data_IF_275067882800
#
_entry.id   IF_275067882800
#
_cell.length_a   1.000
_cell.length_b   1.000
_cell.length_c   1.000
_cell.angle_alpha   90.00
_cell.angle_beta   90.00
_cell.angle_gamma   90.00
#
_symmetry.space_group_name_H-M   'P 1'
#
loop_
_entity.id
_entity.type
_entity.pdbx_description
1 polymer ?
#
# COMPACT_ATOMS: atom_id res chain seq x y z
N UNK A 1 34.79 8.78 18.10
CA UNK A 1 33.39 8.53 18.04
C UNK A 1 32.90 10.18 17.77
N UNK A 2 32.44 10.45 16.53
CA UNK A 2 31.96 11.94 15.66
C UNK A 2 30.73 11.89 16.90
N UNK A 3 30.65 13.65 17.14
CA UNK A 3 29.01 13.57 17.73
C UNK A 3 27.90 12.97 16.99
N UNK A 4 27.86 13.20 15.83
CA UNK A 4 26.96 12.27 14.53
C UNK A 4 26.40 11.30 14.96
N UNK A 5 27.16 10.59 15.36
CA UNK A 5 27.43 9.19 16.14
C UNK A 5 26.43 8.55 17.22
N UNK A 6 26.87 9.66 18.17
CA UNK A 6 26.58 9.62 19.72
C UNK A 6 25.01 9.91 19.61
N UNK A 7 24.49 10.98 18.62
CA UNK A 7 23.31 11.58 18.38
C UNK A 7 22.27 11.03 17.57
N UNK A 8 22.71 9.69 17.19
CA UNK A 8 21.92 8.61 16.27
C UNK A 8 21.97 7.38 17.17
N UNK A 9 23.12 7.32 17.84
CA UNK A 9 22.88 6.03 19.01
C UNK A 9 21.54 6.32 19.90
N UNK A 10 21.80 7.79 20.19
CA UNK A 10 20.79 7.91 21.41
C UNK A 10 19.50 7.97 20.81
N UNK A 11 19.34 8.53 19.35
CA UNK A 11 17.99 8.36 19.29
C UNK A 11 17.41 6.81 18.36
N UNK A 12 18.40 5.95 18.25
CA UNK A 12 17.98 4.64 18.43
C UNK A 12 17.98 3.72 19.66
N UNK A 13 18.14 4.35 20.28
CA UNK A 13 17.62 3.62 21.92
C UNK A 13 16.39 4.33 22.21
N UNK A 14 16.46 5.51 22.65
CA UNK A 14 15.00 6.22 22.02
C UNK A 14 13.44 6.07 21.71
N UNK A 15 14.12 5.64 20.38
CA UNK A 15 12.93 5.21 19.12
C UNK A 15 12.48 3.61 19.90
N UNK A 16 13.43 2.42 19.86
CA UNK A 16 13.26 0.96 20.36
C UNK A 16 12.49 0.93 21.57
N UNK A 17 12.63 1.81 22.33
CA UNK A 17 11.63 2.31 23.91
C UNK A 17 10.11 2.54 23.53
N UNK A 18 10.55 3.83 22.86
CA UNK A 18 8.95 4.26 22.24
C UNK A 18 8.49 3.40 21.35
N UNK A 19 8.62 2.78 20.40
CA UNK A 19 8.00 1.47 19.47
C UNK A 19 8.18 0.66 20.47
N UNK A 20 6.96 0.19 21.31
CA UNK A 20 6.91 -0.85 22.15
C UNK A 20 6.36 -1.98 21.30
N UNK A 21 7.09 -2.74 20.19
CA UNK A 21 6.51 -3.26 18.89
C UNK A 21 8.00 -4.24 18.39
N UNK A 22 9.37 -3.11 18.76
CA UNK A 22 10.45 -3.62 18.40
C UNK A 22 10.74 -4.95 19.75
N UNK A 23 10.28 -6.08 20.17
CA UNK A 23 10.28 -7.05 21.15
C UNK A 23 10.57 -8.15 20.57
N UNK A 24 10.60 -8.60 19.30
CA UNK A 24 11.24 -10.09 18.88
C UNK A 24 11.98 -9.66 18.16
N UNK A 25 13.33 -9.87 18.44
CA UNK A 25 14.44 -10.42 17.63
C UNK A 25 15.34 -9.62 17.21
N UNK A 26 15.39 -8.09 17.13
CA UNK A 26 16.35 -7.25 16.34
C UNK A 26 17.35 -6.56 17.31
N UNK A 27 18.76 -6.91 17.45
CA UNK A 27 19.65 -6.69 18.77
C UNK A 27 20.34 -5.34 17.96
N UNK A 28 20.04 -4.05 18.65
CA UNK A 28 20.52 -2.55 18.19
C UNK A 28 21.69 -2.55 17.43
N UNK A 29 22.21 -3.84 17.10
CA UNK A 29 23.65 -3.53 16.62
C UNK A 29 23.65 -4.17 15.49
N UNK A 30 22.68 -4.77 14.90
CA UNK A 30 22.83 -5.58 13.66
C UNK A 30 22.29 -4.61 12.49
N UNK A 31 23.47 -3.96 11.46
CA UNK A 31 22.79 -3.17 10.62
C UNK A 31 22.30 -4.36 9.39
N UNK A 32 20.99 -4.02 8.90
CA UNK A 32 19.92 -5.08 8.35
C UNK A 32 20.39 -4.97 6.88
N UNK A 33 20.94 -6.06 6.48
CA UNK A 33 21.36 -5.50 4.94
C UNK A 33 20.41 -6.04 4.10
N UNK A 34 19.78 -4.83 3.35
CA UNK A 34 18.77 -4.54 2.80
C UNK A 34 18.65 -5.92 1.47
N UNK A 35 19.88 -6.50 1.41
CA UNK A 35 19.85 -7.54 0.18
C UNK A 35 19.30 -8.75 0.39
N UNK A 36 18.78 -9.34 2.03
CA UNK A 36 17.71 -10.28 3.16
C UNK A 36 16.77 -9.79 2.80
N UNK A 37 15.74 -8.86 2.59
CA UNK A 37 14.85 -8.74 2.15
C UNK A 37 14.36 -9.35 0.93
N UNK A 38 13.53 -10.24 0.69
CA UNK A 38 13.22 -11.29 -0.74
C UNK A 38 12.14 -11.43 -0.63
N UNK A 39 11.38 -11.32 0.05
CA UNK A 39 9.60 -11.50 0.70
C UNK A 39 8.91 -10.83 1.36
N UNK A 40 8.28 -9.64 1.15
CA UNK A 40 6.90 -8.89 1.87
C UNK A 40 5.73 -8.98 1.55
N UNK A 41 5.23 -9.07 2.49
CA UNK A 41 3.84 -8.94 2.50
C UNK A 41 3.22 -7.48 2.77
N UNK A 42 2.28 -7.10 2.19
CA UNK A 42 1.41 -6.00 1.97
C UNK A 42 0.25 -6.72 2.46
N UNK A 43 -0.32 -6.00 3.90
CA UNK A 43 -1.15 -6.04 4.23
C UNK A 43 -2.52 -5.18 4.39
N UNK A 44 -3.37 -4.94 3.24
CA UNK A 44 -4.61 -4.15 3.25
C UNK A 44 -5.87 -5.28 3.05
N UNK A 45 -6.70 -5.61 4.08
CA UNK A 45 -8.08 -6.25 3.46
C UNK A 45 -9.38 -5.71 3.64
N UNK A 46 -9.13 -4.52 2.82
CA UNK A 46 -10.15 -4.00 1.72
C UNK A 46 -11.09 -4.84 1.01
N UNK A 47 -11.69 -4.09 0.29
CA UNK A 47 -12.59 -4.34 -0.85
C UNK A 47 -12.97 -3.44 -1.59
N UNK A 48 -12.56 -1.83 -1.46
CA UNK A 48 -13.36 -0.77 -1.86
C UNK A 48 -11.96 -0.38 -3.09
N UNK A 49 -12.19 -0.37 -4.41
CA UNK A 49 -11.69 0.21 -5.72
C UNK A 49 -10.45 0.75 -5.03
N UNK A 50 -10.86 2.08 -4.72
CA UNK A 50 -10.01 3.06 -4.45
C UNK A 50 -9.14 2.74 -3.42
N UNK A 51 -8.92 1.98 -2.43
CA UNK A 51 -8.61 1.67 -1.62
C UNK A 51 -7.17 0.96 -1.98
N UNK A 52 -7.60 -0.73 -3.03
CA UNK A 52 -6.76 -1.36 -3.68
C UNK A 52 -5.59 -0.03 -4.44
N UNK A 53 -6.36 0.86 -4.76
CA UNK A 53 -5.28 1.51 -5.50
C UNK A 53 -3.66 2.38 -5.42
N UNK A 54 -4.60 2.75 -3.97
CA UNK A 54 -3.91 2.86 -2.82
C UNK A 54 -2.22 2.58 -2.00
N UNK A 55 -2.74 1.15 -2.84
CA UNK A 55 -1.71 0.19 -2.19
C UNK A 55 -0.48 0.60 -3.52
N UNK A 56 -1.09 1.13 -4.58
CA UNK A 56 0.60 1.70 -5.75
C UNK A 56 1.65 2.20 -5.38
N UNK A 57 1.35 3.38 -4.24
CA UNK A 57 3.06 3.77 -3.99
C UNK A 57 3.83 2.88 -3.58
N UNK A 58 2.99 2.02 -2.50
CA UNK A 58 3.91 1.24 -1.35
C UNK A 58 4.82 0.29 -1.94
N UNK A 59 3.73 0.00 -3.01
CA UNK A 59 4.19 -1.55 -3.73
C UNK A 59 5.73 -0.71 -4.20
N UNK A 60 5.59 0.56 -5.64
CA UNK A 60 6.64 0.85 -6.33
C UNK A 60 7.66 1.02 -4.45
N UNK A 61 7.48 1.97 -3.76
CA UNK A 61 8.93 1.98 -2.67
C UNK A 61 8.96 0.85 -2.33
N UNK A 62 8.83 -0.30 -2.27
CA UNK A 62 9.11 -1.30 -1.13
C UNK A 62 10.07 -1.72 -2.76
N UNK A 63 9.51 -1.72 -3.51
CA UNK A 63 10.57 -2.74 -4.92
C UNK A 63 11.32 -1.45 -5.08
N UNK A 64 11.53 -0.47 -4.97
CA UNK A 64 12.55 0.49 -5.07
C UNK A 64 13.51 0.33 -3.88
N UNK A 65 13.47 -0.14 -2.42
CA UNK A 65 14.02 -0.26 -1.14
C UNK A 65 14.60 -1.72 -1.59
N UNK A 66 14.16 -2.51 -2.18
CA UNK A 66 14.87 -4.07 -2.62
C UNK A 66 14.05 -4.24 -3.87
N UNK A 67 15.27 -4.04 -4.60
CA UNK A 67 14.77 -4.48 -6.20
C UNK A 67 14.12 -6.02 -6.12
N UNK A 68 15.08 -6.71 -5.71
CA UNK A 68 14.93 -8.29 -5.47
C UNK A 68 13.97 -8.85 -5.20
N UNK A 69 13.32 -8.38 -3.71
CA UNK A 69 11.98 -8.25 -3.16
C UNK A 69 10.86 -8.71 -3.82
N UNK A 70 9.47 -10.13 -3.71
CA UNK A 70 8.79 -10.44 -4.43
C UNK A 70 7.60 -10.22 -3.05
N UNK A 71 6.52 -9.37 -3.55
CA UNK A 71 5.35 -8.68 -2.86
C UNK A 71 4.64 -9.73 -3.07
N UNK A 72 3.64 -10.54 -1.88
CA UNK A 72 2.24 -10.57 -1.80
C UNK A 72 1.23 -9.81 -1.07
N UNK A 73 0.54 -9.29 -1.55
CA UNK A 73 -0.90 -8.74 -1.11
C UNK A 73 -1.99 -9.50 -0.14
N UNK A 74 -1.85 -9.33 0.73
CA UNK A 74 -3.66 -9.85 1.59
C UNK A 74 -4.81 -8.42 1.73
N UNK A 75 -5.47 -8.94 0.99
CA UNK A 75 -6.72 -7.88 0.77
C UNK A 75 -8.11 -8.77 0.47
N UNK A 76 -9.14 -8.14 0.19
CA UNK A 76 -10.59 -8.18 0.41
C UNK A 76 -11.21 -8.34 -1.34
N UNK A 77 -11.69 -9.43 -1.51
CA UNK A 77 -12.15 -9.59 -2.68
C UNK A 77 -11.17 -9.38 -4.00
N UNK A 78 -11.77 -9.64 -5.51
CA UNK A 78 -10.92 -10.02 -6.67
C UNK A 78 -10.28 -8.59 -7.23
N UNK A 79 -10.51 -7.59 -6.66
CA UNK A 79 -10.35 -6.17 -7.61
C UNK A 79 -8.46 -5.98 -7.22
N UNK A 80 -8.14 -6.38 -6.76
CA UNK A 80 -6.67 -6.73 -6.65
C UNK A 80 -5.45 -7.11 -7.19
N UNK A 81 -6.64 -8.71 -8.03
CA UNK A 81 -5.39 -9.17 -9.30
C UNK A 81 -5.65 -8.75 -10.31
N UNK A 82 -6.78 -7.84 -10.81
CA UNK A 82 -7.08 -7.28 -11.98
C UNK A 82 -6.28 -5.72 -11.94
N UNK A 83 -6.15 -5.27 -10.81
CA UNK A 83 -5.50 -4.01 -10.73
C UNK A 83 -4.00 -4.10 -11.14
N UNK A 84 -3.61 -5.60 -9.98
CA UNK A 84 -1.98 -5.65 -10.27
C UNK A 84 -1.08 -6.56 -10.91
N UNK A 85 -2.00 -7.53 -11.71
CA UNK A 85 -1.69 -8.58 -12.53
C UNK A 85 -0.85 -8.45 -13.38
N UNK A 86 -0.39 -7.29 -14.13
CA UNK A 86 0.83 -6.64 -14.70
C UNK A 86 2.28 -5.97 -14.07
N UNK A 87 2.15 -6.20 -12.36
CA UNK A 87 3.33 -5.83 -11.49
C UNK A 87 3.93 -6.88 -11.38
N UNK A 88 5.52 -7.01 -12.15
CA UNK A 88 6.28 -8.10 -11.77
C UNK A 88 6.50 -8.14 -10.64
N UNK A 89 6.54 -7.24 -9.78
CA UNK A 89 6.91 -6.71 -8.33
C UNK A 89 6.06 -7.99 -7.35
N UNK A 90 5.08 -7.85 -7.92
CA UNK A 90 3.48 -8.85 -7.18
C UNK A 90 3.78 -10.07 -7.17
N UNK A 91 3.53 -11.10 -6.59
CA UNK A 91 3.77 -12.31 -7.03
C UNK A 91 2.69 -13.20 -6.56
N UNK A 92 2.27 -13.12 -5.24
CA UNK A 92 0.87 -13.88 -4.83
C UNK A 92 -0.42 -12.82 -4.53
N UNK A 93 -1.20 -13.06 -4.34
CA UNK A 93 -2.49 -12.03 -4.28
C UNK A 93 -3.90 -12.66 -3.64
N UNK A 94 -3.50 -13.09 -1.76
CA UNK A 94 -4.20 -13.47 -0.34
C UNK A 94 -5.56 -12.67 -0.91
N UNK A 95 -6.63 -13.03 -0.88
CA UNK A 95 -8.00 -12.83 -0.90
C UNK A 95 -9.24 -13.08 -0.50
N UNK A 96 -9.55 -12.30 0.95
CA UNK A 96 -10.34 -12.87 1.91
C UNK A 96 -11.88 -12.83 0.72
N UNK A 97 -12.32 -13.21 1.20
CA UNK A 97 -14.02 -13.45 0.83
C UNK A 97 -14.86 -12.06 1.21
N UNK A 98 -15.50 -11.48 0.48
CA UNK A 98 -16.54 -9.95 0.59
C UNK A 98 -17.10 -10.78 1.74
N UNK A 99 -17.97 -11.73 1.84
CA UNK A 99 -19.18 -12.09 2.82
C UNK A 99 -18.38 -12.68 3.79
N UNK A 100 -18.49 -12.38 4.62
CA UNK A 100 -18.13 -13.48 6.07
C UNK A 100 -18.54 -15.04 6.08
N UNK A 101 -19.95 -14.74 5.86
CA UNK A 101 -20.52 -16.17 6.74
C UNK A 101 -20.77 -17.07 5.45
N UNK A 102 -20.95 -16.96 4.04
CA UNK A 102 -21.11 -17.85 3.47
C UNK A 102 -19.73 -18.58 2.84
N UNK A 103 -18.58 -18.29 3.16
CA UNK A 103 -17.71 -18.60 3.19
C UNK A 103 -16.20 -19.13 4.08
N UNK A 104 -16.89 -18.89 5.17
CA UNK A 104 -15.82 -19.11 6.63
C UNK A 104 -14.90 -20.30 6.54
N UNK A 105 -14.75 -20.91 5.26
CA UNK A 105 -14.01 -22.04 5.31
C UNK A 105 -12.32 -21.51 4.19
N UNK A 106 -13.02 -20.02 3.37
CA UNK A 106 -12.36 -20.02 2.39
C UNK A 106 -11.64 -18.23 3.14
N UNK A 107 -12.43 -18.09 4.42
CA UNK A 107 -12.10 -16.78 4.81
C UNK A 107 -11.12 -17.85 6.26
N UNK A 108 -11.04 -18.34 6.36
CA UNK A 108 -10.02 -19.10 7.39
C UNK A 108 -8.80 -19.32 6.38
N UNK A 109 -9.17 -20.34 5.35
CA UNK A 109 -7.50 -20.86 4.42
C UNK A 109 -6.95 -19.39 3.54
N UNK A 110 -7.62 -17.96 3.90
CA UNK A 110 -6.61 -16.91 3.73
C UNK A 110 -6.23 -16.24 5.02
N UNK A 111 -6.22 -16.59 5.80
CA UNK A 111 -5.50 -16.48 7.16
C UNK A 111 -4.44 -17.57 7.56
N UNK A 112 -5.42 -18.78 7.14
CA UNK A 112 -3.68 -20.08 7.40
C UNK A 112 -2.73 -19.40 5.95
N UNK A 113 -3.11 -19.11 4.95
CA UNK A 113 -2.15 -18.76 4.06
C UNK A 113 -1.09 -17.70 4.49
N UNK A 114 -1.59 -16.78 4.53
CA UNK A 114 -0.75 -15.65 5.69
C UNK A 114 0.31 -16.16 6.60
N UNK A 115 -0.27 -16.94 7.43
CA UNK A 115 0.53 -17.62 8.60
C UNK A 115 1.54 -18.66 7.70
N UNK A 116 1.33 -20.01 7.10
CA UNK A 116 2.24 -20.68 6.03
C UNK A 116 3.19 -20.05 5.63
N UNK A 117 3.28 -19.28 5.06
CA UNK A 117 4.69 -18.43 4.31
C UNK A 117 5.28 -17.88 5.63
N UNK A 118 6.37 -17.72 5.05
CA UNK A 118 7.85 -16.94 6.04
C UNK A 118 8.25 -15.89 5.22
N UNK A 119 7.86 -14.53 5.48
CA UNK A 119 8.25 -13.07 5.06
C UNK A 119 9.61 -12.79 5.67
N UNK A 120 10.45 -11.87 4.84
CA UNK A 120 11.54 -11.30 5.61
C UNK A 120 10.73 -9.48 6.23
N UNK A 121 9.57 -9.02 5.75
CA UNK A 121 9.02 -7.68 6.18
C UNK A 121 7.43 -8.16 5.85
N UNK A 122 7.01 -7.50 7.16
CA UNK A 122 5.39 -7.58 6.72
C UNK A 122 5.26 -5.71 6.99
N UNK A 123 4.17 -5.38 6.10
CA UNK A 123 3.53 -4.39 6.29
C UNK A 123 2.31 -3.64 6.40
N UNK A 124 1.54 -3.96 7.35
CA UNK A 124 0.32 -2.53 7.38
C UNK A 124 -0.05 -1.71 7.21
N UNK A 125 -0.83 -1.85 6.16
CA UNK A 125 -1.35 -1.07 5.09
C UNK A 125 -1.56 1.29 6.27
N UNK A 126 -2.65 0.40 6.65
CA UNK A 126 -3.57 1.11 7.72
C UNK A 126 -3.64 0.81 9.40
N UNK A 127 -3.05 1.62 9.88
CA UNK A 127 -2.65 1.07 11.78
C UNK A 127 -4.22 1.08 12.37
N UNK A 128 -5.38 1.76 11.51
CA UNK A 128 -6.56 1.41 12.38
C UNK A 128 -7.46 0.50 11.71
N UNK A 129 -6.68 -0.18 11.16
CA UNK A 129 -7.48 -1.48 10.32
C UNK A 129 -7.54 -2.63 11.49
N UNK A 130 -8.25 -2.95 12.44
CA UNK A 130 -8.24 -4.78 13.23
C UNK A 130 -7.99 -5.60 12.34
N UNK A 131 -8.33 -6.03 11.03
CA UNK A 131 -8.11 -6.69 10.72
C UNK A 131 -6.40 -7.15 9.97
N UNK A 132 -6.22 -5.79 9.79
CA UNK A 132 -4.76 -5.63 9.19
C UNK A 132 -3.95 -5.77 10.39
N UNK A 133 -3.61 -4.97 11.45
CA UNK A 133 -2.71 -5.21 12.39
C UNK A 133 -3.00 -6.91 12.71
N UNK A 134 -4.07 -7.66 12.81
CA UNK A 134 -3.90 -9.24 13.45
C UNK A 134 -3.39 -9.89 12.35
N UNK A 135 -3.56 -9.94 10.97
CA UNK A 135 -3.33 -10.28 9.78
C UNK A 135 -1.52 -10.13 9.88
N UNK A 136 -0.97 -8.95 10.23
CA UNK A 136 0.35 -8.61 10.61
C UNK A 136 1.19 -9.41 12.11
N UNK A 137 0.09 -9.46 12.98
CA UNK A 137 0.90 -9.81 13.99
C UNK A 137 1.29 -11.30 13.83
N UNK A 138 -0.20 -12.59 13.20
CA UNK A 138 -0.01 -13.82 13.05
C UNK A 138 1.04 -14.02 12.05
N UNK A 139 1.60 -13.01 11.11
CA UNK A 139 2.19 -13.72 9.96
C UNK A 139 3.66 -13.92 9.86
N UNK A 140 4.19 -14.92 9.60
CA UNK A 140 5.73 -15.03 10.30
C UNK A 140 6.48 -13.75 9.42
N UNK A 141 7.34 -13.57 10.33
CA UNK A 141 8.83 -12.64 9.97
C UNK A 141 9.55 -12.22 10.51
N UNK A 142 10.30 -11.83 9.74
CA UNK A 142 11.74 -11.15 11.03
C UNK A 142 11.65 -9.78 11.15
N UNK A 143 10.98 -8.69 10.14
CA UNK A 143 10.52 -7.71 10.28
C UNK A 143 9.11 -7.40 10.53
N UNK A 144 8.59 -6.52 11.28
CA UNK A 144 6.89 -6.19 11.07
C UNK A 144 6.55 -4.61 11.45
N UNK A 145 6.02 -4.33 10.69
CA UNK A 145 5.39 -2.51 10.45
C UNK A 145 3.82 -2.39 10.87
N UNK A 146 2.95 -2.20 11.83
CA UNK A 146 1.72 -1.98 11.89
C UNK A 146 1.53 -0.77 11.61
N UNK A 147 1.88 0.22 10.93
CA UNK A 147 1.64 1.53 10.43
C UNK A 147 1.57 2.73 11.72
N UNK A 148 2.01 2.86 12.79
CA UNK A 148 2.09 3.59 13.70
C UNK A 148 3.71 4.33 14.18
N UNK A 149 4.35 3.55 12.85
CA UNK A 149 6.06 3.56 13.41
C UNK A 149 6.60 5.40 13.10
N UNK A 150 5.82 6.21 12.19
CA UNK A 150 6.43 7.07 12.12
C UNK A 150 5.87 8.38 13.24
N UNK A 151 6.86 8.89 13.81
CA UNK A 151 6.42 9.92 14.99
C UNK A 151 5.81 10.94 14.25
N UNK A 152 4.93 11.47 15.01
CA UNK A 152 3.86 12.83 14.84
C UNK A 152 4.61 13.63 14.72
N UNK A 153 6.06 13.90 15.22
CA UNK A 153 6.99 14.98 15.48
C UNK A 153 7.88 15.23 13.97
N UNK A 154 8.28 13.65 13.40
CA UNK A 154 9.05 13.56 12.13
C UNK A 154 7.93 13.80 11.06
N UNK A 155 6.68 13.51 10.80
CA UNK A 155 6.03 13.57 9.91
C UNK A 155 5.30 15.00 10.08
N UNK A 156 5.72 16.34 11.01
CA UNK A 156 4.79 16.99 10.97
C UNK A 156 5.51 18.02 9.47
N UNK A 157 6.49 18.33 9.19
CA UNK A 157 7.02 18.91 7.93
C UNK A 157 7.25 18.21 6.69
N UNK A 158 6.15 17.12 6.87
CA UNK A 158 6.25 16.15 5.47
C UNK A 158 4.95 16.42 4.65
N UNK A 159 5.33 16.50 3.15
CA UNK A 159 4.22 16.69 2.29
C UNK A 159 3.52 15.45 2.69
N UNK A 160 1.96 15.66 2.79
CA UNK A 160 0.83 14.91 2.52
C UNK A 160 0.79 13.78 3.69
N UNK A 161 1.80 13.91 4.80
CA UNK A 161 1.85 12.77 5.71
C UNK A 161 0.43 12.47 6.10
N UNK A 162 -0.58 12.90 5.88
CA UNK A 162 -2.17 12.40 6.42
C UNK A 162 -2.68 11.69 5.37
N UNK A 163 -2.43 12.04 4.10
CA UNK A 163 -2.70 10.89 3.17
C UNK A 163 -2.84 9.45 2.76
N UNK A 164 -3.42 8.35 2.99
CA UNK A 164 -3.71 7.26 3.25
C UNK A 164 -2.74 6.45 2.32
N UNK A 165 -2.10 6.83 1.12
CA UNK A 165 -1.32 6.45 0.49
C UNK A 165 0.30 6.70 0.58
N UNK A 166 0.32 7.87 0.84
CA UNK A 166 1.75 8.78 1.68
C UNK A 166 1.73 7.60 3.09
N UNK A 167 1.16 8.03 4.43
CA UNK A 167 1.71 7.67 5.51
C UNK A 167 2.29 5.93 5.60
N UNK A 168 2.12 4.62 4.91
CA UNK A 168 2.40 3.90 4.67
C UNK A 168 4.44 4.03 4.54
N UNK A 169 4.30 4.58 3.24
CA UNK A 169 5.70 4.79 2.84
C UNK A 169 6.90 5.51 3.90
N UNK A 170 5.96 6.46 4.65
CA UNK A 170 6.74 7.43 5.32
C UNK A 170 6.56 6.30 7.14
N UNK A 171 5.90 5.20 7.38
CA UNK A 171 5.99 4.07 7.76
C UNK A 171 7.40 3.20 7.83
N UNK A 172 7.47 3.28 6.34
CA UNK A 172 8.47 2.10 5.94
C UNK A 172 9.78 2.94 6.21
N UNK A 173 9.85 4.35 5.35
CA UNK A 173 11.25 4.66 5.44
C UNK A 173 11.58 5.22 6.86
N UNK A 174 10.77 5.75 8.00
CA UNK A 174 10.89 5.49 9.42
C UNK A 174 11.34 4.26 10.19
N UNK A 175 10.72 2.96 9.76
CA UNK A 175 11.20 2.29 10.20
C UNK A 175 12.81 1.93 10.03
N UNK A 176 12.85 1.91 8.71
CA UNK A 176 14.59 1.79 8.02
C UNK A 176 15.56 2.99 8.19
N UNK A 177 15.26 3.95 8.54
CA UNK A 177 15.94 4.89 8.72
C UNK A 177 16.77 4.51 10.45
N UNK A 178 15.81 4.07 11.22
CA UNK A 178 16.00 3.81 12.59
C UNK A 178 17.30 2.32 12.49
N UNK A 179 17.17 1.68 11.32
CA UNK A 179 18.23 0.80 10.83
C UNK A 179 19.63 1.38 10.25
N UNK A 180 19.40 2.79 9.91
CA UNK A 180 20.90 3.12 9.15
C UNK A 180 20.44 3.28 8.19
N UNK A 181 19.16 3.54 7.32
CA UNK A 181 18.62 3.59 5.71
C UNK A 181 17.69 4.81 6.03
N UNK A 182 18.66 6.34 6.04
CA UNK A 182 17.93 7.37 5.91
C UNK A 182 17.35 7.22 4.08
N UNK A 183 15.87 7.56 3.91
CA UNK A 183 15.62 7.79 2.53
C UNK A 183 14.27 8.91 2.61
N UNK A 184 14.03 9.54 3.72
CA UNK A 184 13.09 10.39 3.76
C UNK A 184 12.32 11.68 2.75
N UNK A 185 13.87 12.26 2.34
CA UNK A 185 13.62 13.38 1.56
C UNK A 185 13.42 12.20 0.28
N UNK A 186 13.48 11.32 -0.42
CA UNK A 186 13.28 10.91 -1.58
C UNK A 186 11.99 11.13 -2.14
N UNK A 187 11.81 11.55 -3.74
CA UNK A 187 10.17 11.76 -3.98
C UNK A 187 9.30 10.59 -4.04
N UNK A 188 8.05 10.76 -3.34
CA UNK A 188 7.25 10.31 -3.22
C UNK A 188 6.33 9.67 -4.43
N UNK A 189 6.43 7.91 -5.05
CA UNK A 189 5.49 7.38 -5.78
C UNK A 189 4.03 7.71 -5.77
N UNK A 190 3.66 8.46 -7.07
CA UNK A 190 2.18 8.42 -7.59
C UNK A 190 1.71 6.87 -7.83
N UNK A 191 0.28 7.30 -7.69
CA UNK A 191 -0.76 6.50 -7.67
C UNK A 191 -0.13 5.44 -9.44
N UNK A 192 -0.08 4.13 -9.56
CA UNK A 192 0.14 3.74 -11.15
C UNK A 192 -0.78 2.50 -11.34
N UNK A 193 -1.18 2.33 -12.25
CA UNK A 193 -2.06 0.79 -13.13
C UNK A 193 -0.60 0.68 -14.25
N UNK A 194 -0.41 -0.41 -14.36
CA UNK A 194 -0.08 -0.95 -15.01
C UNK A 194 -1.00 -1.72 -16.52
N UNK A 195 -1.45 -0.79 -17.69
CA UNK A 195 -1.67 -1.73 -18.42
C UNK A 195 -1.28 -2.46 -19.64
N UNK A 196 -1.31 -3.52 -20.10
CA UNK A 196 -0.84 -4.25 -20.96
C UNK A 196 -0.96 -3.34 -22.25
N UNK A 197 -0.46 -3.70 -23.58
CA UNK A 197 -0.43 -3.42 -24.94
C UNK A 197 -1.87 -3.78 -25.04
N UNK A 198 -1.94 -4.90 -25.09
CA UNK A 198 -3.61 -5.28 -25.08
C UNK A 198 -4.70 -5.23 -24.37
N UNK A 199 -4.43 -5.22 -22.88
CA UNK A 199 -5.60 -3.87 -22.64
C UNK A 199 -6.04 -2.62 -23.21
N UNK A 200 -4.67 -1.65 -23.26
CA UNK A 200 -5.12 -0.57 -23.95
C UNK A 200 -5.54 -0.63 -25.25
N UNK A 201 -5.06 -1.87 -25.97
CA UNK A 201 -5.80 -2.09 -27.43
C UNK A 201 -7.10 -2.17 -27.52
N UNK A 202 -7.56 -3.01 -26.60
CA UNK A 202 -9.00 -3.21 -26.32
C UNK A 202 -9.62 -2.34 -25.81
N UNK A 203 -9.87 -1.25 -24.38
CA UNK A 203 -9.83 -0.04 -24.19
C UNK A 203 -9.56 1.37 -25.26
N UNK A 204 -9.42 0.88 -26.36
CA UNK A 204 -9.20 2.04 -27.45
C UNK A 204 -10.54 1.45 -28.09
N UNK A 205 -10.52 0.44 -28.18
CA UNK A 205 -11.38 -0.18 -29.21
C UNK A 205 -13.27 -0.19 -28.62
N UNK A 206 -13.02 -0.06 -27.48
CA UNK A 206 -14.21 0.17 -26.57
C UNK A 206 -14.28 1.33 -26.80
N UNK A 207 -13.93 2.67 -26.59
CA UNK A 207 -14.08 3.72 -26.76
C UNK A 207 -14.20 4.41 -27.85
N UNK A 208 -14.13 3.68 -28.73
CA UNK A 208 -14.38 3.89 -30.34
C UNK A 208 -15.65 3.85 -30.55
N UNK A 209 -15.93 2.89 -29.65
CA UNK A 209 -17.88 2.66 -29.78
C UNK A 209 -18.57 4.47 -29.50
N UNK A 210 -18.00 4.91 -28.82
CA UNK A 210 -18.96 6.22 -27.86
C UNK A 210 -18.20 7.31 -28.69
N UNK A 211 -17.21 7.49 -29.29
CA UNK A 211 -17.00 8.86 -29.95
C UNK A 211 -16.87 8.69 -30.88
N UNK A 212 -17.64 9.57 -31.84
CA UNK A 212 -17.51 9.91 -33.09
C UNK A 212 -16.21 10.25 -33.82
N UNK A 213 -15.37 10.81 -33.17
CA UNK A 213 -14.28 11.28 -33.92
C UNK A 213 -12.94 11.23 -32.98
N UNK A 214 -11.77 10.41 -33.13
CA UNK A 214 -11.07 10.37 -32.63
C UNK A 214 -10.16 11.25 -32.41
N UNK A 215 -10.15 12.32 -33.32
CA UNK A 215 -9.36 13.49 -33.40
C UNK A 215 -9.57 14.38 -31.82
N UNK A 216 -10.86 14.30 -31.75
CA UNK A 216 -11.08 15.19 -30.35
C UNK A 216 -10.41 15.22 -29.18
N UNK A 217 -10.39 15.53 -28.29
CA UNK A 217 -10.36 15.99 -26.98
C UNK A 217 -11.77 14.99 -26.51
N UNK A 218 -11.73 14.37 -25.49
CA UNK A 218 -12.83 13.41 -24.92
C UNK A 218 -12.50 13.76 -22.60
N UNK A 219 -13.67 14.09 -22.80
CA UNK A 219 -13.91 13.95 -21.15
C UNK A 219 -15.12 12.85 -21.11
N UNK A 220 -14.29 11.66 -20.01
CA UNK A 220 -14.86 11.25 -19.38
C UNK A 220 -16.10 11.61 -18.12
N UNK A 221 -16.95 11.62 -17.95
CA UNK A 221 -17.92 11.59 -16.61
C UNK A 221 -18.11 10.61 -15.92
N UNK A 222 -17.87 10.55 -14.87
CA UNK A 222 -18.31 9.38 -13.82
C UNK A 222 -19.46 9.92 -12.79
N UNK A 223 -20.82 10.02 -12.88
CA UNK A 223 -21.30 10.51 -12.49
C UNK A 223 -22.00 9.67 -10.86
N UNK A 224 -21.85 8.79 -10.92
CA UNK A 224 -22.41 7.34 -10.15
C UNK A 224 -21.57 7.99 -8.77
N UNK A 225 -22.23 8.13 -7.59
CA UNK A 225 -21.51 7.78 -5.81
C UNK A 225 -22.55 7.62 -5.03
N UNK A 226 -22.35 7.25 -4.44
CA UNK A 226 -22.62 6.76 -2.63
C UNK A 226 -23.63 7.89 -1.73
N UNK A 227 -24.57 7.91 -1.76
CA UNK A 227 -25.06 8.92 -0.39
C UNK A 227 -25.13 10.54 -0.85
N UNK A 228 -24.88 11.19 -0.29
CA UNK A 228 -25.03 12.84 -0.51
C UNK A 228 -24.03 12.86 -0.85
N UNK A 229 -22.75 12.11 -1.55
CA UNK A 229 -21.91 12.66 -3.15
C UNK A 229 -22.67 12.21 -4.14
N UNK A 230 -23.56 11.99 -4.10
CA UNK A 230 -24.25 11.66 -5.72
C UNK A 230 -25.17 12.86 -5.89
N UNK A 231 -24.81 13.64 -6.80
CA UNK A 231 -25.57 14.79 -7.34
C UNK A 231 -26.57 14.44 -7.78
N UNK A 232 -27.96 15.51 -7.98
CA UNK A 232 -28.89 14.85 -8.43
C UNK A 232 -29.31 14.98 -10.06
N UNK A 233 -29.92 14.27 -10.69
CA UNK A 233 -29.57 14.85 -11.79
C UNK A 233 -30.12 15.99 -12.92
N UNK A 234 -31.10 17.11 -11.98
CA UNK A 234 -30.77 18.29 -12.71
C UNK A 234 -29.17 19.43 -12.26
N UNK A 235 -28.72 18.83 -11.59
CA UNK A 235 -27.65 19.32 -11.37
C UNK A 235 -26.58 18.74 -12.37
N UNK A 236 -26.22 17.57 -12.99
CA UNK A 236 -25.41 17.08 -13.88
C UNK A 236 -26.08 17.64 -15.31
N UNK A 237 -27.26 17.96 -15.43
CA UNK A 237 -27.98 18.31 -16.54
C UNK A 237 -27.64 19.76 -17.19
N UNK A 238 -27.45 20.54 -16.03
CA UNK A 238 -27.13 21.83 -15.65
C UNK A 238 -25.38 22.13 -16.19
N UNK A 239 -25.04 21.57 -15.85
CA UNK A 239 -23.45 21.20 -16.00
C UNK A 239 -23.30 20.79 -17.22
N UNK A 240 -23.80 19.65 -17.65
CA UNK A 240 -23.69 19.15 -19.12
C UNK A 240 -24.06 20.70 -20.18
N UNK A 241 -24.69 21.26 -19.96
CA UNK A 241 -25.06 22.49 -20.60
C UNK A 241 -24.11 23.63 -20.89
N UNK A 242 -23.26 23.65 -19.68
CA UNK A 242 -22.01 24.39 -19.75
C UNK A 242 -21.03 24.14 -20.70
N UNK A 243 -20.33 22.41 -20.30
CA UNK A 243 -19.47 22.07 -20.82
C UNK A 243 -19.17 22.26 -21.96
N UNK A 244 -20.40 22.30 -22.99
CA UNK A 244 -20.39 21.92 -24.19
C UNK A 244 -19.96 23.57 -24.67
#
# INVERSE_FOLDING_TARGET
MRPIELVNCVRRKTLCLLTGSIKSGISCMDSVDRKCIKKVLIVRPNHRLGNQLLISPLIQEVHRMFPDSKIDLFVKGPLCRVLFHNDEAVDDIMTLPRKHFNDFFCYIAGWYKVRSKKYDLVINVVSTSSSGRIATKVARSTYKIFGDEADVNVLINLPYKKHIAVKPIYNLRTYFSALGYDEMTKELPLLKIQLSDAELLAGKEVLRKYIADDKKETIALFTFATGAKCYQQEWWQQFLQELK
#
